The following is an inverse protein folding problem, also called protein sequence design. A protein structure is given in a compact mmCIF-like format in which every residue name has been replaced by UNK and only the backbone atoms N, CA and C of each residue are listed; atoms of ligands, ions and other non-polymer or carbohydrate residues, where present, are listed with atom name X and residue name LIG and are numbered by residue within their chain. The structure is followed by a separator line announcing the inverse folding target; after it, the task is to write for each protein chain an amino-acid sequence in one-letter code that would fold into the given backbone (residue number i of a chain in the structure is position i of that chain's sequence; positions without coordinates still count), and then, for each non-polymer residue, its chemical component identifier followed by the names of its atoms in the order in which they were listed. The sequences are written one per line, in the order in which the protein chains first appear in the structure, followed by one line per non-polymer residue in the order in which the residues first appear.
data_IF_541838024984
#
_entry.id   IF_541838024984
#
_cell.length_a   1.000
_cell.length_b   1.000
_cell.length_c   1.000
_cell.angle_alpha   90.00
_cell.angle_beta   90.00
_cell.angle_gamma   90.00
#
_symmetry.space_group_name_H-M   'P 1'
#
loop_
_entity.id
_entity.type
_entity.pdbx_description
1 polymer ?
#
# COMPACT_ATOMS: atom_id res chain seq x y z
N UNK A 1 22.29 -6.88 -11.43
CA UNK A 1 21.08 -6.66 -12.40
C UNK A 1 20.48 -8.09 -13.22
N UNK A 2 19.43 -8.25 -12.89
CA UNK A 2 19.26 -10.06 -13.42
C UNK A 2 17.97 -9.45 -14.79
N UNK A 3 17.57 -10.48 -15.76
CA UNK A 3 16.95 -10.33 -16.46
C UNK A 3 16.38 -11.81 -16.67
N UNK A 4 14.77 -11.93 -16.80
CA UNK A 4 14.13 -13.16 -16.29
C UNK A 4 12.71 -12.93 -17.19
N UNK A 5 12.28 -14.34 -17.33
CA UNK A 5 10.62 -14.29 -17.61
C UNK A 5 9.79 -14.23 -16.54
N UNK A 6 8.39 -13.88 -16.92
CA UNK A 6 7.83 -14.03 -16.25
C UNK A 6 6.46 -15.33 -16.55
N UNK A 7 6.07 -16.28 -15.61
CA UNK A 7 5.12 -16.91 -16.29
C UNK A 7 4.27 -17.37 -17.12
N UNK A 8 3.60 -15.97 -17.76
CA UNK A 8 3.08 -15.81 -19.14
C UNK A 8 4.01 -15.30 -19.85
N UNK A 9 5.55 -15.63 -19.84
CA UNK A 9 6.23 -15.08 -20.98
C UNK A 9 6.87 -13.88 -20.89
N UNK A 10 6.13 -13.10 -20.51
CA UNK A 10 7.07 -10.86 -20.43
C UNK A 10 8.37 -10.77 -19.68
N UNK A 11 9.18 -10.24 -20.57
CA UNK A 11 10.45 -10.10 -19.82
C UNK A 11 10.51 -9.18 -18.57
N UNK A 12 11.08 -9.51 -17.55
CA UNK A 12 11.33 -9.02 -16.33
C UNK A 12 12.64 -8.51 -16.02
N UNK A 13 13.18 -7.57 -15.66
CA UNK A 13 13.81 -7.30 -15.33
C UNK A 13 14.24 -6.42 -13.80
N UNK A 14 15.09 -6.75 -13.36
CA UNK A 14 15.27 -7.02 -11.76
C UNK A 14 16.94 -6.21 -11.53
N UNK A 15 16.50 -4.79 -10.52
CA UNK A 15 17.17 -3.80 -10.77
C UNK A 15 17.71 -3.73 -9.21
N UNK A 16 18.97 -3.55 -8.48
CA UNK A 16 19.12 -3.61 -7.11
C UNK A 16 20.15 -2.50 -6.92
N UNK A 17 20.04 -1.86 -5.60
CA UNK A 17 21.15 -1.25 -5.73
C UNK A 17 21.18 -1.04 -4.05
N UNK A 18 22.14 -0.33 -3.54
CA UNK A 18 22.30 -0.74 -1.30
C UNK A 18 20.62 -0.56 -1.19
N UNK A 19 19.56 0.58 -1.49
CA UNK A 19 18.82 1.00 -0.87
C UNK A 19 17.43 0.83 -1.06
N UNK A 20 17.78 0.30 -2.83
CA UNK A 20 16.06 0.52 -3.44
C UNK A 20 16.49 -0.88 -4.43
N UNK A 21 15.13 -1.58 -4.48
CA UNK A 21 15.01 -2.92 -5.06
C UNK A 21 14.25 -2.00 -6.57
N UNK A 22 14.26 -2.37 -7.96
CA UNK A 22 12.86 -2.35 -9.06
C UNK A 22 12.87 -3.48 -9.70
N UNK A 23 11.55 -3.31 -10.35
CA UNK A 23 11.02 -4.70 -11.32
C UNK A 23 10.52 -3.95 -12.14
N UNK A 24 10.90 -3.89 -13.14
CA UNK A 24 10.08 -3.80 -14.47
C UNK A 24 9.70 -5.05 -15.46
N UNK A 25 8.55 -5.00 -15.76
CA UNK A 25 7.92 -6.01 -16.82
C UNK A 25 7.54 -5.25 -18.06
N UNK A 26 7.56 -6.12 -18.68
CA UNK A 26 7.89 -5.31 -20.13
C UNK A 26 7.09 -6.48 -21.33
N UNK A 27 6.29 -6.04 -22.30
CA UNK A 27 6.22 -6.97 -23.81
C UNK A 27 7.56 -6.70 -24.87
N UNK A 28 8.10 -7.53 -24.82
CA UNK A 28 9.40 -7.46 -25.89
C UNK A 28 9.03 -6.94 -26.97
N UNK A 29 7.86 -7.40 -27.61
CA UNK A 29 7.40 -7.04 -29.02
C UNK A 29 7.38 -5.75 -29.14
N UNK A 30 6.50 -5.35 -28.40
CA UNK A 30 5.73 -3.98 -28.05
C UNK A 30 6.57 -2.85 -27.53
N UNK A 31 7.63 -3.14 -26.76
CA UNK A 31 7.95 -2.07 -26.17
C UNK A 31 7.56 -1.98 -24.30
N UNK A 32 6.14 -2.18 -24.58
CA UNK A 32 5.02 -1.41 -23.68
C UNK A 32 5.40 -2.06 -22.28
N UNK A 33 5.16 -1.02 -21.29
CA UNK A 33 5.63 -1.04 -19.80
C UNK A 33 4.37 -1.91 -18.74
N UNK A 34 4.30 -2.65 -18.65
CA UNK A 34 3.33 -3.24 -18.05
C UNK A 34 3.04 -3.34 -16.58
N UNK A 35 4.09 -3.64 -15.73
CA UNK A 35 4.66 -2.89 -14.73
C UNK A 35 5.75 -2.47 -14.29
N UNK A 36 5.39 -1.34 -13.59
CA UNK A 36 6.89 -0.87 -12.73
C UNK A 36 6.78 -0.51 -10.99
N UNK A 37 7.19 -1.63 -10.62
CA UNK A 37 7.74 -1.51 -9.15
C UNK A 37 8.85 -1.52 -8.38
N UNK A 38 8.87 -0.29 -7.62
CA UNK A 38 9.99 -0.02 -6.90
C UNK A 38 9.65 -0.45 -4.77
N UNK A 39 10.95 -1.00 -4.19
CA UNK A 39 10.61 -1.11 -3.03
C UNK A 39 11.96 -0.46 -2.43
N UNK A 40 12.33 0.39 -1.19
CA UNK A 40 13.17 0.55 -0.63
C UNK A 40 13.55 -0.30 0.12
N UNK A 41 14.69 -0.94 0.23
CA UNK A 41 15.04 -2.22 1.23
C UNK A 41 15.54 -1.30 2.52
N UNK A 42 14.63 -1.47 3.65
CA UNK A 42 15.07 -1.47 4.64
C UNK A 42 15.58 -2.29 5.49
N UNK A 43 16.69 -2.26 6.35
CA UNK A 43 17.78 -3.28 6.62
C UNK A 43 16.98 -4.36 7.88
N UNK A 44 16.09 -4.14 7.84
CA UNK A 44 15.22 -5.02 8.87
C UNK A 44 13.65 -5.53 8.15
N UNK A 45 14.19 -5.73 6.68
CA UNK A 45 12.63 -6.08 5.70
C UNK A 45 12.87 -7.46 5.05
N UNK A 46 14.36 -8.21 5.94
CA UNK A 46 14.87 -9.13 5.09
C UNK A 46 13.78 -10.53 5.35
N UNK A 47 13.22 -9.87 6.06
CA UNK A 47 12.07 -11.49 6.41
C UNK A 47 11.00 -11.54 6.52
N UNK A 48 10.12 -10.89 5.77
CA UNK A 48 9.14 -10.93 5.58
C UNK A 48 8.31 -12.44 5.01
N UNK A 49 7.82 -13.22 6.11
CA UNK A 49 7.44 -14.62 5.86
C UNK A 49 5.89 -14.70 5.71
N UNK A 50 5.13 -15.12 4.52
CA UNK A 50 4.14 -14.76 3.79
C UNK A 50 3.28 -15.38 4.95
N UNK A 51 2.43 -14.65 5.87
CA UNK A 51 0.91 -15.03 6.64
C UNK A 51 0.32 -15.33 5.73
N UNK A 52 -0.03 -16.85 6.47
CA UNK A 52 -1.83 -17.01 6.19
C UNK A 52 -2.65 -16.64 6.28
N UNK A 53 -3.51 -15.79 6.58
CA UNK A 53 -4.61 -15.00 7.58
C UNK A 53 -5.46 -16.08 7.44
N UNK A 54 -5.74 -16.77 8.55
CA UNK A 54 -7.36 -17.60 8.75
C UNK A 54 -8.30 -16.79 8.67
N UNK A 55 -9.29 -16.65 7.89
CA UNK A 55 -10.65 -16.12 8.53
C UNK A 55 -11.22 -16.06 9.45
N UNK A 56 -11.83 -17.96 9.86
CA UNK A 56 -12.24 -18.51 10.36
C UNK A 56 -11.22 -17.89 12.14
N UNK A 57 -10.73 -17.53 12.43
CA UNK A 57 -9.86 -16.98 13.57
C UNK A 57 -10.33 -15.86 14.43
N UNK A 58 -11.98 -15.63 14.55
CA UNK A 58 -12.24 -14.16 15.23
C UNK A 58 -11.51 -14.60 16.36
N UNK A 59 -10.98 -13.23 16.88
CA UNK A 59 -10.07 -12.97 17.26
C UNK A 59 -9.90 -13.86 19.06
N UNK A 60 -8.92 -13.98 19.31
CA UNK A 60 -8.45 -14.68 20.60
C UNK A 60 -6.70 -14.26 21.13
N UNK A 61 -6.66 -13.22 21.41
CA UNK A 61 -4.94 -12.40 22.43
C UNK A 61 -5.31 -13.29 23.52
N UNK A 62 -4.72 -14.81 23.66
CA UNK A 62 -4.17 -14.99 25.07
C UNK A 62 -3.28 -15.93 24.90
N UNK A 63 -2.51 -16.28 25.61
CA UNK A 63 -1.55 -16.47 26.68
C UNK A 63 -0.35 -16.27 26.70
N UNK A 64 0.71 -15.85 26.83
CA UNK A 64 2.02 -16.19 27.20
C UNK A 64 2.22 -16.55 28.76
N UNK A 65 2.09 -18.09 29.15
CA UNK A 65 1.98 -18.06 30.99
C UNK A 65 3.55 -17.46 31.82
N UNK A 66 3.09 -17.37 32.56
CA UNK A 66 4.04 -17.01 33.93
C UNK A 66 3.42 -17.25 35.39
N UNK A 67 3.27 -18.61 36.27
CA UNK A 67 2.82 -18.92 37.39
C UNK A 67 3.28 -17.81 38.72
N UNK A 68 2.35 -17.88 39.47
CA UNK A 68 2.17 -17.25 40.79
C UNK A 68 1.37 -16.14 40.95
N UNK A 69 0.33 -16.99 41.91
CA UNK A 69 -0.53 -16.56 43.16
C UNK A 69 -1.06 -15.43 42.91
N UNK A 70 -1.86 -15.33 43.27
CA UNK A 70 -3.08 -14.86 44.56
C UNK A 70 -3.53 -13.36 44.35
N UNK A 71 -4.93 -13.60 44.05
CA UNK A 71 -5.73 -12.56 44.94
C UNK A 71 -6.60 -11.01 44.71
N UNK A 72 -7.85 -11.21 44.05
CA UNK A 72 -8.78 -10.05 44.32
C UNK A 72 -8.83 -9.05 43.49
N UNK A 73 -9.89 -8.58 42.71
CA UNK A 73 -11.25 -8.58 42.40
C UNK A 73 -11.33 -7.05 41.91
N UNK A 74 -11.19 -6.49 40.99
CA UNK A 74 -12.13 -5.20 41.15
C UNK A 74 -11.94 -4.83 40.04
N UNK A 75 -13.26 -4.52 39.11
CA UNK A 75 -14.10 -3.86 38.39
C UNK A 75 -13.22 -2.96 37.31
N UNK A 76 -13.54 -2.64 36.35
CA UNK A 76 -14.13 -1.20 35.64
C UNK A 76 -14.25 -1.47 34.38
N UNK A 77 -15.69 -1.18 33.96
CA UNK A 77 -16.28 -0.63 32.66
C UNK A 77 -14.98 0.64 31.74
N UNK A 78 -14.72 -0.07 30.80
CA UNK A 78 -14.45 1.32 29.73
C UNK A 78 -14.94 0.72 28.39
N UNK A 79 -16.58 0.82 27.70
CA UNK A 79 -16.61 1.29 26.21
C UNK A 79 -15.62 2.31 25.59
N UNK A 80 -15.91 1.88 24.49
CA UNK A 80 -15.46 3.28 23.05
C UNK A 80 -15.53 2.42 22.36
N UNK A 81 -16.98 2.44 21.26
CA UNK A 81 -17.23 2.49 20.01
C UNK A 81 -16.93 3.47 19.52
N UNK A 82 -16.15 3.25 19.04
CA UNK A 82 -15.83 4.78 17.49
C UNK A 82 -15.68 4.25 16.35
N UNK A 83 -16.72 4.14 15.74
CA UNK A 83 -17.19 3.56 14.11
C UNK A 83 -16.30 5.63 13.60
N UNK A 84 -15.62 5.73 12.92
CA UNK A 84 -14.97 7.35 12.47
C UNK A 84 -14.81 6.71 10.62
N UNK A 85 -15.91 6.18 10.23
CA UNK A 85 -15.79 6.23 8.51
C UNK A 85 -15.96 7.85 8.28
N UNK A 86 -14.63 8.20 7.13
CA UNK A 86 -15.00 9.14 6.89
C UNK A 86 -13.96 9.33 5.92
N UNK A 87 -14.83 8.94 4.30
CA UNK A 87 -14.61 9.28 3.11
C UNK A 87 -14.96 10.60 2.67
N UNK A 88 -13.64 11.28 2.43
CA UNK A 88 -13.63 12.41 2.05
C UNK A 88 -12.96 12.53 0.75
N UNK A 89 -13.72 11.86 -0.85
CA UNK A 89 -13.66 12.11 -2.10
C UNK A 89 -13.88 13.62 -2.34
N UNK A 90 -12.42 14.25 -2.44
CA UNK A 90 -12.25 15.16 -3.42
C UNK A 90 -12.02 15.32 -4.66
N UNK A 91 -13.04 15.03 -5.43
CA UNK A 91 -12.70 15.20 -7.00
C UNK A 91 -12.82 16.78 -7.35
N UNK A 92 -12.20 17.05 -8.36
CA UNK A 92 -11.68 17.43 -10.11
C UNK A 92 -12.15 18.80 -9.76
N UNK A 93 -10.20 19.04 -9.88
CA UNK A 93 -9.48 20.30 -10.67
C UNK A 93 -10.03 20.70 -12.19
N UNK A 94 -10.86 21.19 -12.57
CA UNK A 94 -11.56 21.85 -13.82
C UNK A 94 -10.43 23.02 -14.24
N UNK A 95 -9.13 22.94 -14.80
CA UNK A 95 -8.84 24.26 -15.49
C UNK A 95 -9.04 24.00 -16.74
N UNK A 96 -10.26 24.55 -17.03
CA UNK A 96 -10.16 25.32 -18.66
C UNK A 96 -10.26 26.71 -18.98
N UNK A 97 -9.11 26.76 -19.49
CA UNK A 97 -8.99 27.96 -20.41
C UNK A 97 -9.77 28.32 -20.97
N UNK A 98 -10.20 29.89 -21.64
CA UNK A 98 -10.65 30.34 -22.79
C UNK A 98 -10.87 31.61 -22.45
N UNK A 99 -10.06 32.04 -23.09
CA UNK A 99 -9.66 33.83 -23.47
C UNK A 99 -11.22 34.19 -24.14
N UNK A 100 -11.54 35.11 -24.20
CA UNK A 100 -12.60 35.66 -24.84
C UNK A 100 -12.08 37.68 -24.48
N UNK A 101 -11.13 38.57 -25.42
CA UNK A 101 -11.43 39.61 -25.62
C UNK A 101 -12.24 40.66 -25.45
N UNK A 102 -12.00 41.63 -24.61
CA UNK A 102 -13.61 42.49 -24.74
C UNK A 102 -12.88 43.53 -25.61
N UNK A 103 -13.05 43.96 -26.68
CA UNK A 103 -12.52 44.98 -27.50
C UNK A 103 -14.20 45.77 -27.43
N UNK A 104 -14.41 46.92 -27.07
CA UNK A 104 -15.25 47.80 -27.20
C UNK A 104 -15.79 48.57 -28.33
N UNK A 105 -16.81 48.64 -28.71
CA UNK A 105 -17.95 49.27 -29.40
C UNK A 105 -18.34 50.23 -29.34
N UNK A 106 -18.02 51.26 -30.26
CA UNK A 106 -19.11 53.16 -29.75
C UNK A 106 -18.55 54.30 -28.83
N UNK A 107 -17.59 54.80 -30.13
CA UNK A 107 -18.29 56.03 -30.11
C UNK A 107 -17.08 57.28 -30.19
#
# INVERSE_FOLDING_TARGET
MQVTRTLLGRTRVLAFSPKFRREIVFNASTGEILRDYWQALSPSQSTQNPQIVDPNSGGSSSQGSSFGGGGNDRNDDRGNDRNDDRDDDRDDDSSRGRGRGHGGEDD
#
